data_IF_984606997464
#
_entry.id   IF_984606997464
#
_cell.length_a   1.000
_cell.length_b   1.000
_cell.length_c   1.000
_cell.angle_alpha   90.00
_cell.angle_beta   90.00
_cell.angle_gamma   90.00
#
_symmetry.space_group_name_H-M   'P 1'
#
loop_
_entity.id
_entity.type
_entity.pdbx_description
1 polymer ?
#
# COMPACT_ATOMS: atom_id res chain seq x y z
N UNK A 1 -18.29 -35.01 8.56
CA UNK A 1 -17.58 -34.84 9.61
C UNK A 1 -16.37 -35.00 9.93
N UNK A 2 -15.18 -34.22 9.82
CA UNK A 2 -13.91 -34.50 9.83
C UNK A 2 -13.61 -33.41 11.07
N UNK A 3 -13.09 -33.89 11.97
CA UNK A 3 -13.20 -32.99 12.81
C UNK A 3 -10.93 -32.92 12.93
N UNK A 4 -10.67 -31.35 12.41
CA UNK A 4 -9.54 -31.06 12.17
C UNK A 4 -8.94 -30.58 13.41
N UNK A 5 -8.37 -31.00 14.49
CA UNK A 5 -7.98 -30.68 15.62
C UNK A 5 -6.84 -29.60 14.87
N UNK A 6 -7.03 -28.70 15.18
CA UNK A 6 -5.73 -27.27 14.82
C UNK A 6 -5.14 -27.34 16.45
N UNK A 7 -4.07 -27.61 16.04
CA UNK A 7 -3.21 -27.51 17.11
C UNK A 7 -2.31 -25.88 17.15
N UNK A 8 -3.37 -25.13 17.79
CA UNK A 8 -2.65 -23.84 18.42
C UNK A 8 -1.15 -24.18 18.98
N UNK A 9 -0.25 -23.85 18.43
CA UNK A 9 1.37 -24.07 18.82
C UNK A 9 1.85 -22.69 19.33
N UNK A 10 0.87 -22.02 20.35
CA UNK A 10 1.05 -20.45 20.98
C UNK A 10 2.29 -20.75 21.04
N UNK A 11 3.42 -20.25 20.05
CA UNK A 11 4.86 -19.51 20.70
C UNK A 11 4.24 -18.15 21.72
N UNK A 12 4.31 -18.65 23.07
CA UNK A 12 4.21 -17.35 23.62
C UNK A 12 6.00 -17.18 23.86
N UNK A 13 6.15 -15.84 22.65
CA UNK A 13 7.71 -15.80 23.44
C UNK A 13 7.11 -14.52 24.14
N UNK A 14 8.08 -15.48 25.26
CA UNK A 14 7.85 -13.89 26.39
C UNK A 14 8.97 -13.30 26.28
N UNK A 15 8.82 -12.14 25.25
CA UNK A 15 9.85 -11.12 25.10
C UNK A 15 9.17 -9.62 26.29
N UNK A 16 10.24 -10.07 27.05
CA UNK A 16 10.40 -8.62 27.85
C UNK A 16 11.50 -7.82 27.08
N UNK A 17 10.54 -7.46 25.95
CA UNK A 17 11.36 -6.03 25.17
C UNK A 17 11.07 -5.04 26.04
N UNK A 18 12.36 -4.20 26.08
CA UNK A 18 12.14 -2.97 26.70
C UNK A 18 11.47 -1.93 25.46
N UNK A 19 10.60 -1.22 26.02
CA UNK A 19 9.80 -0.78 24.85
C UNK A 19 10.57 0.55 24.26
N UNK A 20 12.01 0.36 24.94
CA UNK A 20 12.58 1.23 23.97
C UNK A 20 13.62 0.96 22.68
N UNK A 21 13.34 0.00 22.31
CA UNK A 21 14.03 -0.66 21.21
C UNK A 21 12.97 -1.16 19.99
N UNK A 22 11.72 -0.41 20.73
CA UNK A 22 10.28 -1.13 19.36
C UNK A 22 9.83 -0.21 18.87
N UNK A 23 9.79 0.57 18.20
CA UNK A 23 8.47 1.24 17.22
C UNK A 23 7.41 1.08 17.16
N UNK A 24 6.33 1.76 17.56
CA UNK A 24 5.04 1.46 17.31
C UNK A 24 4.63 2.44 15.73
N UNK A 25 4.03 1.77 14.90
CA UNK A 25 3.36 3.36 13.77
C UNK A 25 1.27 2.66 14.37
N UNK A 26 1.01 4.09 14.77
CA UNK A 26 -0.21 4.34 14.80
C UNK A 26 -0.86 5.62 14.23
N UNK A 27 -1.77 5.63 13.30
CA UNK A 27 -1.83 6.53 12.37
C UNK A 27 -3.46 6.24 11.36
N UNK A 28 -3.74 7.29 10.71
CA UNK A 28 -4.96 7.28 10.30
C UNK A 28 -4.63 8.63 9.14
N UNK A 29 -5.37 7.90 7.80
CA UNK A 29 -5.27 9.24 6.89
C UNK A 29 -6.80 9.13 5.69
N UNK A 30 -7.02 10.73 5.83
CA UNK A 30 -8.19 10.82 5.31
C UNK A 30 -7.44 11.76 4.29
N UNK A 31 -8.52 11.05 2.89
CA UNK A 31 -7.98 11.37 1.46
C UNK A 31 -8.88 11.56 0.41
N UNK A 32 -9.40 12.76 -0.14
CA UNK A 32 -10.30 13.04 -0.82
C UNK A 32 -10.81 12.07 -2.02
N UNK A 33 -9.75 11.40 -2.18
CA UNK A 33 -9.77 10.03 -3.02
C UNK A 33 -8.76 9.16 -2.90
N UNK A 34 -9.01 7.36 -2.99
CA UNK A 34 -7.81 6.55 -2.81
C UNK A 34 -7.51 6.38 -4.52
N UNK A 35 -6.15 6.91 -4.67
CA UNK A 35 -5.04 7.25 -5.99
C UNK A 35 -4.48 6.22 -5.65
N UNK A 36 -4.32 5.05 -6.01
CA UNK A 36 -3.18 4.04 -5.86
C UNK A 36 -2.72 3.71 -7.10
N UNK A 37 -1.23 3.94 -7.65
CA UNK A 37 -0.36 3.93 -8.52
C UNK A 37 -1.35 4.09 -9.96
N UNK A 38 -1.48 5.49 -9.86
CA UNK A 38 -2.61 6.02 -10.99
C UNK A 38 -3.60 4.94 -11.10
N UNK A 39 -4.42 4.24 -10.43
CA UNK A 39 -5.49 4.04 -10.30
C UNK A 39 -6.38 4.31 -9.54
N UNK A 40 -8.07 4.69 -9.64
CA UNK A 40 -8.91 5.01 -8.45
C UNK A 40 -9.34 3.84 -7.95
N UNK A 41 -8.79 3.92 -6.81
CA UNK A 41 -9.89 2.66 -5.98
C UNK A 41 -10.77 2.96 -5.00
N UNK A 42 -11.20 4.54 -4.79
CA UNK A 42 -12.38 4.87 -3.75
C UNK A 42 -12.23 5.82 -4.11
N UNK A 43 -13.40 6.58 -3.32
CA UNK A 43 -13.72 8.48 -3.20
C UNK A 43 -12.51 8.72 -1.74
N UNK A 44 -13.95 9.69 -1.01
CA UNK A 44 -12.96 9.88 -0.18
C UNK A 44 -13.07 9.16 1.25
N UNK A 45 -11.84 8.19 1.61
CA UNK A 45 -11.38 7.28 2.33
C UNK A 45 -11.17 7.66 3.83
N UNK A 46 -11.18 6.97 4.61
CA UNK A 46 -10.52 6.46 5.64
C UNK A 46 -9.34 5.61 5.94
N UNK A 47 -8.08 5.83 6.19
CA UNK A 47 -7.30 4.85 5.80
C UNK A 47 -5.87 4.75 7.06
N UNK A 48 -6.68 3.72 7.98
CA UNK A 48 -5.75 3.35 9.17
C UNK A 48 -4.53 2.53 9.00
N UNK A 49 -3.51 2.72 9.84
CA UNK A 49 -2.61 2.07 9.92
C UNK A 49 -1.87 1.49 11.33
N UNK A 50 -1.35 0.23 11.43
CA UNK A 50 -1.33 0.35 12.76
C UNK A 50 0.20 -0.58 12.44
N UNK A 51 1.15 -0.77 13.11
CA UNK A 51 2.37 -1.73 12.79
C UNK A 51 3.49 -1.28 13.90
N UNK A 52 4.22 -2.64 14.09
CA UNK A 52 5.76 -2.57 14.89
C UNK A 52 6.40 -2.55 14.18
N UNK A 53 7.78 -2.04 14.90
CA UNK A 53 9.28 -2.40 13.93
C UNK A 53 10.28 -2.64 14.71
N UNK A 54 11.35 -3.43 14.30
CA UNK A 54 12.27 -3.76 15.41
C UNK A 54 13.56 -4.64 14.29
N UNK A 55 14.76 -3.26 14.66
CA UNK A 55 15.90 -3.39 14.07
C UNK A 55 15.53 -3.68 12.61
N UNK A 56 14.74 -2.49 12.22
CA UNK A 56 14.88 -2.74 10.35
C UNK A 56 13.54 -3.51 9.92
N UNK A 57 13.11 -4.87 10.57
CA UNK A 57 11.92 -5.60 10.72
C UNK A 57 10.45 -4.91 10.99
N UNK A 58 9.94 -4.72 10.00
CA UNK A 58 8.26 -4.57 10.41
C UNK A 58 7.21 -4.87 9.84
N UNK A 59 6.15 -5.12 10.70
CA UNK A 59 4.90 -5.88 10.63
C UNK A 59 4.07 -4.74 10.73
N UNK A 60 3.18 -4.31 9.65
CA UNK A 60 2.45 -3.35 9.20
C UNK A 60 0.94 -3.72 9.05
N UNK A 61 -0.48 -3.53 9.63
CA UNK A 61 -1.36 -3.33 9.11
C UNK A 61 -1.90 -2.12 8.55
N UNK A 62 -2.40 -2.35 7.33
CA UNK A 62 -3.33 -0.97 6.87
C UNK A 62 -4.42 -1.44 6.42
N UNK A 63 -5.83 -0.47 6.68
CA UNK A 63 -6.52 -0.73 5.69
C UNK A 63 -7.46 0.82 4.75
N UNK A 64 -8.95 0.32 4.22
CA UNK A 64 -9.45 1.48 3.13
C UNK A 64 -10.64 1.28 4.19
N UNK A 65 -11.34 2.80 3.93
CA UNK A 65 -12.94 2.36 4.05
C UNK A 65 -13.43 3.46 3.25
N UNK A 66 -14.54 3.61 2.21
CA UNK A 66 -14.45 4.90 1.46
C UNK A 66 -15.92 5.33 2.36
N UNK A 67 -16.08 6.92 2.71
CA UNK A 67 -16.87 7.96 3.66
C UNK A 67 -18.11 7.87 2.83
N UNK A 68 -17.82 8.12 1.72
CA UNK A 68 -18.52 8.70 0.71
C UNK A 68 -19.66 7.58 0.39
N UNK A 69 -19.23 6.43 -0.05
CA UNK A 69 -20.30 5.42 -0.70
C UNK A 69 -20.31 4.00 -0.12
N UNK A 70 -21.08 3.83 0.62
CA UNK A 70 -21.36 2.48 1.63
C UNK A 70 -21.32 1.20 0.37
N UNK A 71 -21.00 1.49 -0.40
CA UNK A 71 -20.71 0.60 -1.56
C UNK A 71 -18.82 0.32 -1.97
N UNK A 72 -18.50 0.76 -1.40
CA UNK A 72 -16.48 1.35 -2.00
C UNK A 72 -16.40 -0.19 -1.04
N UNK A 73 -15.73 -0.74 -2.09
CA UNK A 73 -14.36 -1.87 -1.24
C UNK A 73 -13.64 -1.46 0.39
N UNK A 74 -13.66 -2.34 1.45
CA UNK A 74 -13.13 -2.49 2.20
C UNK A 74 -11.39 -2.82 1.93
N UNK A 75 -10.28 -2.52 2.21
CA UNK A 75 -9.54 -2.90 2.09
C UNK A 75 -8.56 -3.16 3.22
N UNK A 76 -7.82 -4.31 3.23
CA UNK A 76 -7.26 -4.70 4.49
C UNK A 76 -5.91 -5.59 4.23
N UNK A 77 -4.49 -4.92 4.93
CA UNK A 77 -3.13 -4.98 3.47
C UNK A 77 -2.74 -5.50 5.35
N UNK A 78 -1.89 -6.52 4.91
CA UNK A 78 -0.72 -6.99 6.31
C UNK A 78 0.33 -6.99 5.29
N UNK A 79 1.86 -6.44 5.87
CA UNK A 79 3.04 -6.19 5.24
C UNK A 79 4.15 -6.39 6.15
N UNK A 80 4.75 -7.33 5.69
CA UNK A 80 6.00 -7.74 6.31
C UNK A 80 7.23 -7.11 5.32
N UNK A 81 8.36 -6.57 6.22
CA UNK A 81 8.59 -5.51 5.58
C UNK A 81 10.08 -5.46 6.24
N UNK A 82 11.27 -5.44 5.62
CA UNK A 82 12.83 -5.41 5.98
C UNK A 82 13.52 -4.88 5.31
N UNK A 83 13.90 -3.64 6.22
CA UNK A 83 15.06 -2.54 5.63
C UNK A 83 15.84 -2.44 6.36
N UNK A 84 17.29 -2.12 5.54
CA UNK A 84 18.44 -1.88 5.84
C UNK A 84 19.43 -0.83 4.80
N UNK A 85 19.95 0.13 5.80
CA UNK A 85 20.49 1.03 4.76
C UNK A 85 19.70 1.50 3.74
N UNK A 86 19.57 1.78 2.47
CA UNK A 86 18.88 2.37 1.36
C UNK A 86 18.08 1.17 1.21
N UNK A 87 18.50 -0.27 1.55
CA UNK A 87 17.68 -1.47 0.90
C UNK A 87 16.80 -1.66 1.78
N UNK A 88 15.53 -2.13 0.74
CA UNK A 88 14.12 -2.46 1.50
C UNK A 88 13.36 -3.64 0.37
N UNK A 89 13.17 -4.99 0.94
CA UNK A 89 12.36 -5.89 1.12
C UNK A 89 10.84 -6.57 1.67
N UNK A 90 9.79 -6.52 1.24
CA UNK A 90 8.61 -7.10 1.83
C UNK A 90 7.83 -7.66 1.14
N UNK A 91 6.71 -8.35 1.49
CA UNK A 91 6.20 -8.93 1.03
C UNK A 91 4.23 -7.94 1.49
N UNK A 92 3.62 -8.12 0.73
CA UNK A 92 1.94 -7.41 0.91
C UNK A 92 0.83 -8.80 1.02
N UNK A 93 0.22 -8.93 1.87
CA UNK A 93 -1.07 -9.50 1.49
C UNK A 93 -2.45 -8.63 1.29
N UNK A 94 -2.49 -7.90 0.10
CA UNK A 94 -3.88 -7.45 0.42
C UNK A 94 -5.13 -8.32 0.02
N UNK A 95 -6.01 -7.73 1.12
CA UNK A 95 -7.28 -8.29 0.83
C UNK A 95 -8.34 -6.96 0.62
N UNK A 96 -9.69 -7.43 -0.49
CA UNK A 96 -10.31 -6.69 -0.56
C UNK A 96 -12.05 -7.16 0.10
N UNK A 97 -12.94 -6.78 0.68
CA UNK A 97 -14.29 -7.55 0.97
C UNK A 97 -14.97 -7.52 -0.64
N UNK A 98 -14.42 -7.77 -1.68
CA UNK A 98 -15.09 -7.82 -3.02
C UNK A 98 -14.45 -8.45 -3.63
N UNK A 99 -14.86 -9.56 -4.23
CA UNK A 99 -13.44 -10.15 -5.53
C UNK A 99 -14.04 -11.65 -5.92
N UNK A 100 -13.14 -12.19 -6.14
CA UNK A 100 -13.48 -13.78 -6.78
C UNK A 100 -13.95 -14.75 -5.12
N UNK A 101 -14.45 -14.54 -4.40
CA UNK A 101 -14.92 -14.57 -2.95
C UNK A 101 -16.02 -13.61 -2.65
N UNK A 102 -17.14 -14.21 -3.24
CA UNK A 102 -18.15 -13.16 -3.07
C UNK A 102 -18.91 -12.69 -1.85
N UNK A 103 -18.61 -13.47 -0.94
CA UNK A 103 -19.04 -13.29 0.10
C UNK A 103 -17.95 -12.66 1.39
N UNK A 104 -17.10 -12.27 0.77
CA UNK A 104 -15.95 -11.21 1.72
C UNK A 104 -15.26 -11.88 2.69
N UNK A 105 -15.24 -13.14 2.36
CA UNK A 105 -14.08 -14.11 3.84
C UNK A 105 -13.38 -13.99 3.57
N UNK A 106 -12.39 -13.22 4.42
CA UNK A 106 -11.02 -12.99 5.11
C UNK A 106 -10.09 -14.21 5.10
N UNK A 107 -10.99 -15.11 5.82
CA UNK A 107 -9.98 -16.56 5.99
C UNK A 107 -9.97 -17.42 4.88
N UNK A 108 -10.08 -17.03 3.58
CA UNK A 108 -10.31 -17.91 2.40
C UNK A 108 -8.86 -17.53 1.59
N UNK A 109 -8.18 -18.49 1.49
CA UNK A 109 -6.93 -18.80 0.86
C UNK A 109 -6.90 -19.50 -0.11
N UNK A 110 -8.05 -19.97 -0.65
CA UNK A 110 -8.07 -21.34 -1.83
C UNK A 110 -7.78 -20.45 -2.93
N UNK A 111 -6.77 -21.51 -3.67
CA UNK A 111 -6.05 -21.07 -5.06
C UNK A 111 -7.44 -20.98 -6.04
N UNK A 112 -7.00 -19.20 -6.63
CA UNK A 112 -8.40 -19.01 -7.49
C UNK A 112 -9.81 -18.87 -7.08
N UNK A 113 -9.98 -18.54 -5.53
CA UNK A 113 -11.62 -18.89 -4.56
C UNK A 113 -11.06 -17.63 -3.57
N UNK A 114 -9.87 -16.79 -3.64
CA UNK A 114 -9.64 -16.12 -2.72
C UNK A 114 -9.37 -14.49 -3.35
N UNK A 115 -9.82 -13.62 -2.12
CA UNK A 115 -9.87 -11.81 -2.40
C UNK A 115 -8.41 -11.33 -2.32
N UNK A 116 -7.47 -12.48 -1.60
CA UNK A 116 -6.03 -12.01 -1.34
C UNK A 116 -5.45 -12.10 -2.75
N UNK A 117 -4.77 -11.22 -2.47
CA UNK A 117 -3.63 -11.14 -3.51
C UNK A 117 -2.26 -10.72 -2.85
N UNK A 118 -0.84 -11.66 -3.28
CA UNK A 118 0.32 -11.77 -2.24
C UNK A 118 1.45 -11.25 -3.62
N UNK A 119 1.45 -9.87 -2.81
CA UNK A 119 2.86 -9.02 -3.66
C UNK A 119 3.75 -9.06 -2.86
N UNK A 120 5.37 -9.46 -3.56
CA UNK A 120 6.26 -8.88 -3.57
C UNK A 120 7.39 -7.82 -3.43
N UNK A 121 7.91 -7.38 -2.80
CA UNK A 121 8.59 -6.12 -2.93
C UNK A 121 9.72 -5.67 -2.97
N UNK A 122 10.74 -4.83 -3.78
CA UNK A 122 12.16 -4.79 -3.19
C UNK A 122 12.57 -3.15 -3.88
N UNK A 123 13.12 -2.75 -3.14
CA UNK A 123 13.45 -1.41 -3.32
C UNK A 123 14.78 -1.27 -3.24
N UNK A 124 15.38 0.06 -3.08
CA UNK A 124 16.61 0.73 -3.03
C UNK A 124 16.53 2.62 -3.17
N UNK A 125 16.89 3.23 -1.54
CA UNK A 125 16.86 4.72 -1.73
C UNK A 125 18.37 5.38 -1.61
N UNK A 126 18.75 6.42 -2.63
CA UNK A 126 19.67 6.60 -2.84
C UNK A 126 20.35 7.82 -2.38
N UNK A 127 18.83 8.11 -1.75
CA UNK A 127 18.83 9.74 -0.85
C UNK A 127 18.17 10.95 -1.94
N UNK A 128 18.90 10.76 -2.91
CA UNK A 128 18.35 11.81 -4.00
C UNK A 128 17.28 11.06 -5.07
N UNK A 129 16.74 9.90 -5.03
CA UNK A 129 15.73 9.05 -5.50
C UNK A 129 15.80 7.83 -4.71
N UNK A 130 14.29 7.39 -4.97
CA UNK A 130 14.40 6.01 -4.54
C UNK A 130 13.85 4.94 -5.60
N UNK A 131 14.32 3.52 -6.06
CA UNK A 131 13.48 2.90 -6.76
C UNK A 131 13.04 1.93 -6.19
N UNK A 132 12.00 1.04 -6.56
CA UNK A 132 10.95 0.37 -5.85
C UNK A 132 10.39 -0.61 -7.15
N UNK A 133 10.28 -1.68 -7.26
CA UNK A 133 9.90 -3.02 -7.95
C UNK A 133 8.66 -3.58 -7.06
N UNK A 134 7.93 -4.25 -7.79
CA UNK A 134 6.66 -4.96 -7.56
C UNK A 134 6.36 -5.94 -8.24
N UNK A 135 5.74 -7.43 -7.36
CA UNK A 135 5.20 -8.42 -8.30
C UNK A 135 3.95 -9.09 -7.94
N UNK A 136 3.00 -9.03 -8.23
CA UNK A 136 2.02 -10.11 -7.02
C UNK A 136 2.57 -11.53 -7.92
N UNK A 137 2.32 -12.24 -6.67
CA UNK A 137 3.16 -13.29 -7.15
C UNK A 137 2.13 -14.92 -7.08
N UNK A 138 1.18 -14.46 -5.83
CA UNK A 138 0.06 -15.28 -5.58
C UNK A 138 -0.91 -14.83 -5.19
N UNK A 139 -2.42 -16.10 -4.67
CA UNK A 139 -3.17 -15.01 -4.97
C UNK A 139 -4.52 -14.64 -5.68
N UNK A 140 -5.76 -13.53 -6.08
CA UNK A 140 -6.07 -13.26 -7.18
C UNK A 140 -5.26 -12.28 -7.93
N UNK A 141 -4.36 -12.46 -8.11
CA UNK A 141 -3.50 -11.46 -9.49
C UNK A 141 -3.78 -11.93 -10.66
N UNK A 142 -4.11 -10.77 -11.76
CA UNK A 142 -3.97 -10.47 -13.05
C UNK A 142 -3.28 -11.92 -13.49
N UNK A 143 -4.69 -11.80 -14.87
CA UNK A 143 -4.35 -12.70 -16.35
C UNK A 143 -3.64 -11.93 -17.22
N UNK A 144 -3.41 -12.80 -18.03
CA UNK A 144 -3.35 -12.52 -19.46
C UNK A 144 -2.75 -13.87 -20.21
N UNK A 145 -3.77 -13.76 -21.21
CA UNK A 145 -3.76 -15.10 -22.30
C UNK A 145 -4.45 -16.26 -21.41
N UNK A 146 -5.21 -16.60 -20.07
CA UNK A 146 -5.55 -17.44 -19.48
C UNK A 146 -4.37 -17.63 -18.44
N UNK A 147 -3.65 -17.28 -18.42
CA UNK A 147 -2.59 -17.46 -17.37
C UNK A 147 -2.26 -16.29 -16.07
N UNK A 148 -2.09 -16.53 -15.11
CA UNK A 148 -1.06 -15.46 -13.41
C UNK A 148 -0.59 -14.11 -14.52
N UNK A 149 -0.68 -13.10 -14.67
CA UNK A 149 0.22 -11.99 -15.23
C UNK A 149 1.62 -11.85 -14.48
N UNK A 150 1.79 -11.96 -13.71
CA UNK A 150 2.65 -12.00 -12.29
C UNK A 150 2.50 -10.29 -12.16
N UNK A 151 1.54 -9.70 -12.31
CA UNK A 151 1.57 -8.53 -12.37
C UNK A 151 1.79 -7.43 -11.40
N UNK A 152 2.87 -6.96 -12.25
CA UNK A 152 3.86 -6.20 -11.96
C UNK A 152 4.11 -4.26 -12.09
N UNK A 153 5.05 -3.66 -10.80
CA UNK A 153 4.54 -2.44 -11.17
C UNK A 153 5.99 -1.99 -10.75
N UNK A 154 7.05 -0.76 -11.69
CA UNK A 154 7.94 -0.11 -11.42
C UNK A 154 7.63 1.34 -10.98
N UNK A 155 8.62 1.75 -9.77
CA UNK A 155 8.44 3.06 -9.46
C UNK A 155 9.93 3.95 -9.23
N UNK A 156 10.38 5.17 -9.68
CA UNK A 156 10.78 6.09 -9.51
C UNK A 156 10.36 7.24 -8.46
N UNK A 157 10.77 7.29 -7.33
CA UNK A 157 10.49 8.53 -6.44
C UNK A 157 11.84 9.65 -6.53
N UNK A 158 11.58 10.82 -6.39
CA UNK A 158 12.40 11.65 -6.37
C UNK A 158 12.29 13.34 -5.60
N UNK A 159 12.87 12.90 -4.35
CA UNK A 159 12.08 13.94 -3.28
C UNK A 159 13.10 15.60 -3.61
N UNK A 160 12.47 16.64 -3.92
CA UNK A 160 13.08 17.70 -3.31
C UNK A 160 12.68 18.89 -2.59
N UNK A 161 12.90 19.97 -2.44
CA UNK A 161 12.16 21.04 -1.78
C UNK A 161 12.42 22.37 -2.88
N UNK A 162 11.21 23.03 -2.56
CA UNK A 162 11.02 23.89 -3.29
C UNK A 162 9.75 25.21 -1.79
N UNK A 163 10.19 26.36 -1.82
CA UNK A 163 9.78 27.34 -1.05
C UNK A 163 9.66 26.87 0.12
N UNK A 164 10.68 26.20 0.68
CA UNK A 164 10.49 25.47 2.25
C UNK A 164 9.62 24.66 2.90
N UNK A 165 8.92 23.93 1.47
CA UNK A 165 7.85 22.89 1.57
C UNK A 165 8.70 21.76 0.52
N UNK A 166 8.22 20.52 1.18
CA UNK A 166 8.73 18.97 0.60
C UNK A 166 7.44 18.64 -0.63
N UNK A 167 8.53 18.21 -1.69
CA UNK A 167 7.99 17.96 -2.90
C UNK A 167 8.32 16.81 -2.80
N UNK A 168 7.69 15.71 -3.85
CA UNK A 168 8.00 14.59 -4.57
C UNK A 168 7.68 14.54 -5.92
N UNK A 169 8.19 14.01 -6.82
CA UNK A 169 7.63 14.00 -8.45
C UNK A 169 7.93 12.20 -8.44
N UNK A 170 6.90 11.33 -8.41
CA UNK A 170 7.12 10.02 -8.68
C UNK A 170 6.32 9.90 -10.39
N UNK A 171 7.24 8.55 -10.95
CA UNK A 171 6.89 8.40 -12.13
C UNK A 171 6.92 6.65 -12.07
N UNK A 172 5.92 5.67 -12.20
CA UNK A 172 5.85 4.49 -12.66
C UNK A 172 4.85 3.88 -13.67
N UNK A 173 5.46 2.86 -13.35
CA UNK A 173 4.96 2.00 -15.03
C UNK A 173 4.90 0.51 -14.82
N UNK A 174 3.98 -0.26 -15.45
CA UNK A 174 3.59 -1.58 -15.92
C UNK A 174 4.83 -2.05 -17.12
N UNK A 175 5.40 -2.72 -16.59
CA UNK A 175 6.38 -3.72 -17.04
C UNK A 175 5.73 -4.11 -18.69
N UNK A 176 4.61 -4.93 -18.30
CA UNK A 176 3.95 -5.77 -19.47
C UNK A 176 2.33 -6.02 -18.72
N UNK A 177 1.66 -6.39 -20.18
CA UNK A 177 0.40 -6.52 -19.97
C UNK A 177 -0.23 -7.48 -19.06
N UNK A 178 -0.64 -6.62 -18.34
CA UNK A 178 -1.64 -7.44 -17.42
C UNK A 178 -3.35 -6.78 -17.35
N UNK A 179 -4.47 -7.48 -16.91
CA UNK A 179 -5.49 -6.84 -16.29
C UNK A 179 -5.69 -6.37 -15.35
N UNK A 180 -4.68 -6.57 -14.15
CA UNK A 180 -4.91 -6.01 -13.02
C UNK A 180 -4.49 -4.63 -13.03
N UNK A 181 -3.57 -4.30 -13.95
CA UNK A 181 -3.58 -2.73 -14.50
C UNK A 181 -4.13 -2.25 -15.42
N UNK A 182 -4.97 -3.03 -16.16
CA UNK A 182 -5.43 -2.52 -17.61
C UNK A 182 -4.95 -2.63 -18.85
N UNK A 183 -3.50 -3.26 -18.64
CA UNK A 183 -2.45 -2.55 -19.72
C UNK A 183 -2.31 -4.07 -20.73
N UNK A 184 -1.88 -3.54 -21.89
CA UNK A 184 -1.64 -4.95 -23.22
C UNK A 184 -0.50 -4.77 -23.30
N UNK A 185 0.74 -4.06 -22.32
CA UNK A 185 2.26 -4.25 -22.98
C UNK A 185 2.66 -3.28 -21.63
N UNK A 186 3.97 -2.43 -22.33
CA UNK A 186 4.40 -1.66 -21.81
C UNK A 186 4.18 -0.39 -21.20
N UNK A 187 3.23 0.38 -20.00
CA UNK A 187 2.90 1.23 -19.78
C UNK A 187 3.53 2.17 -18.57
N UNK A 188 3.28 3.85 -18.98
CA UNK A 188 2.97 4.51 -17.63
C UNK A 188 1.93 4.77 -17.38
N UNK A 189 1.92 4.35 -15.79
CA UNK A 189 0.33 4.01 -15.04
C UNK A 189 0.17 5.41 -14.10
N UNK A 190 1.29 5.48 -13.83
CA UNK A 190 1.29 6.94 -12.58
C UNK A 190 2.54 7.89 -12.75
N UNK A 191 2.21 9.53 -12.94
CA UNK A 191 3.04 10.50 -12.92
C UNK A 191 2.18 11.32 -11.86
N UNK A 192 2.94 11.43 -10.43
CA UNK A 192 2.50 12.52 -9.44
C UNK A 192 3.40 13.46 -8.85
N UNK A 193 2.67 14.63 -8.79
CA UNK A 193 3.67 15.25 -8.49
C UNK A 193 2.87 15.62 -6.76
N UNK A 194 3.57 15.48 -5.33
CA UNK A 194 3.39 15.55 -4.35
C UNK A 194 3.57 17.04 -3.84
N UNK A 195 3.38 17.60 -2.68
CA UNK A 195 3.59 18.54 -1.98
C UNK A 195 2.92 18.02 -0.39
N UNK A 196 4.14 18.44 0.77
CA UNK A 196 3.18 18.15 2.12
C UNK A 196 4.28 18.97 3.28
N UNK A 197 3.23 19.34 3.98
CA UNK A 197 3.68 19.93 5.40
C UNK A 197 3.17 19.87 6.33
N UNK A 198 3.55 19.72 7.49
CA UNK A 198 3.54 19.90 9.05
C UNK A 198 1.95 21.06 9.17
N UNK A 199 1.65 21.39 9.31
CA UNK A 199 0.24 22.19 10.19
C UNK A 199 0.53 22.30 11.67
N UNK A 200 1.51 23.50 12.16
CA UNK A 200 1.52 23.17 13.91
C UNK A 200 0.53 23.58 14.44
N UNK A 201 -0.19 22.76 15.46
CA UNK A 201 -1.69 22.78 16.30
C UNK A 201 -1.14 23.60 17.50
N UNK A 202 -0.14 22.72 18.08
CA UNK A 202 0.35 22.72 19.18
C UNK A 202 2.15 22.75 19.44
N UNK A 203 2.44 23.59 20.03
CA UNK A 203 4.31 22.99 20.61
C UNK A 203 4.20 21.50 20.59
N UNK A 204 3.73 20.41 21.05
CA UNK A 204 3.45 18.95 20.72
C UNK A 204 2.56 18.41 19.66
N UNK A 205 2.03 19.29 18.94
CA UNK A 205 1.18 18.32 18.05
C UNK A 205 1.10 19.02 16.54
N UNK A 206 1.56 18.21 15.32
CA UNK A 206 1.30 18.85 14.25
C UNK A 206 0.51 17.87 13.57
N UNK A 207 -0.03 18.67 12.46
CA UNK A 207 -1.14 17.51 11.26
C UNK A 207 -0.18 17.73 10.10
N UNK A 208 0.63 16.38 9.66
CA UNK A 208 0.82 16.50 7.76
C UNK A 208 0.01 16.75 7.45
N UNK A 209 -0.69 17.60 6.42
CA UNK A 209 -1.32 17.56 5.18
C UNK A 209 0.11 17.41 3.80
N UNK A 210 -1.16 17.07 3.04
CA UNK A 210 -0.45 16.73 1.66
C UNK A 210 -1.62 16.84 0.47
N UNK A 211 -1.15 17.74 -0.64
CA UNK A 211 -1.97 17.85 -2.12
C UNK A 211 -1.11 16.86 -2.91
N UNK A 212 -1.88 16.20 -4.08
CA UNK A 212 -1.15 15.36 -5.02
C UNK A 212 -1.82 15.42 -6.65
N UNK A 213 -0.86 16.03 -7.17
CA UNK A 213 -1.64 15.65 -8.88
C UNK A 213 -1.40 14.63 -9.21
N UNK A 214 -2.10 13.77 -9.79
CA UNK A 214 -1.99 12.04 -10.30
C UNK A 214 -2.15 12.20 -11.76
N UNK A 215 -1.68 12.04 -12.52
CA UNK A 215 -2.32 11.43 -14.14
C UNK A 215 -1.43 10.13 -14.34
N UNK A 216 -2.56 9.39 -15.16
CA UNK A 216 -2.20 7.79 -15.47
C UNK A 216 -2.61 7.70 -17.19
N UNK A 217 -1.04 7.80 -17.94
CA UNK A 217 -1.16 8.11 -19.23
C UNK A 217 -1.80 6.90 -20.14
N UNK A 218 -1.89 6.02 -19.17
CA UNK A 218 -1.80 4.82 -20.01
C UNK A 218 -3.93 4.84 -19.96
N UNK A 219 -4.45 5.50 -19.23
CA UNK A 219 -6.19 5.08 -18.72
C UNK A 219 -6.34 6.64 -19.07
N UNK A 220 -5.66 7.34 -19.24
CA UNK A 220 -6.03 8.90 -19.36
C UNK A 220 -6.55 10.08 -18.70
N UNK A 221 -6.49 8.95 -17.38
CA UNK A 221 -7.06 9.63 -16.58
C UNK A 221 -6.73 10.82 -15.39
N UNK A 222 -7.08 11.68 -15.00
CA UNK A 222 -6.01 12.66 -13.77
C UNK A 222 -6.73 12.77 -12.87
N UNK A 223 -6.22 13.19 -11.53
CA UNK A 223 -6.60 13.27 -10.08
C UNK A 223 -6.33 14.09 -9.23
N UNK A 224 -7.10 14.96 -8.42
CA UNK A 224 -6.30 15.98 -7.58
C UNK A 224 -6.76 15.76 -5.95
N UNK A 225 -5.51 14.99 -5.37
CA UNK A 225 -6.07 14.50 -4.20
C UNK A 225 -5.61 15.48 -2.99
N UNK A 226 -6.02 15.44 -1.91
CA UNK A 226 -5.98 16.73 -0.57
C UNK A 226 -6.02 15.39 0.14
N UNK A 227 -4.53 15.44 1.49
CA UNK A 227 -5.60 14.02 2.23
C UNK A 227 -4.89 14.98 3.53
N UNK A 228 -4.98 14.30 5.35
CA UNK A 228 -3.87 14.63 6.00
C UNK A 228 -3.94 13.59 7.15
N UNK A 229 -2.84 13.28 8.00
CA UNK A 229 -2.74 12.80 8.88
C UNK A 229 -2.84 12.71 10.32
N UNK A 230 -3.69 11.76 11.08
CA UNK A 230 -3.39 11.72 12.05
C UNK A 230 -2.90 10.83 12.82
N UNK A 231 -2.16 11.35 13.74
CA UNK A 231 -0.94 10.21 14.43
C UNK A 231 -0.92 10.96 15.97
N UNK A 232 -1.16 10.02 17.13
CA UNK A 232 -0.75 10.40 18.42
C UNK A 232 0.60 10.98 18.74
#
# INVERSE_FOLDING_TARGET
MKKIAILFMGLVISMAVHAQEIETMVGCDFVSSYIWRGQNLGNTSMQPTLGVEYKGLSLTAWGSVGLANLFDAKEFDLTLEYTTGGFNIGITDYWLDEGAEPEGLYFKYGALSTNHVFEANVGYDFGFASLKWFTNFAGNDGRYNGKRAYSSYFEVNVPFQLASVDWSFTAGAVPFATDFYGTTGFAVTNLALTVSKDIKVTDSFSIPVFAQVVANPCSQMAYFVFGFTLQP
#
